data_IF_888390312999
#
_entry.id   IF_888390312999
#
_cell.length_a   1.000
_cell.length_b   1.000
_cell.length_c   1.000
_cell.angle_alpha   90.00
_cell.angle_beta   90.00
_cell.angle_gamma   90.00
#
_symmetry.space_group_name_H-M   'P 1'
#
loop_
_entity.id
_entity.type
_entity.pdbx_description
1 polymer ?
#
# COMPACT_ATOMS: atom_id res chain seq x y z
N UNK A 1 -29.04 28.25 -9.19
CA UNK A 1 -27.42 27.71 -8.92
C UNK A 1 -27.55 26.55 -8.22
N UNK A 2 -27.19 25.05 -8.51
CA UNK A 2 -26.87 24.35 -7.53
C UNK A 2 -25.53 24.09 -7.21
N UNK A 3 -25.28 24.46 -5.52
CA UNK A 3 -24.18 24.22 -5.38
C UNK A 3 -24.19 22.55 -5.48
N UNK A 4 -22.89 22.04 -5.61
CA UNK A 4 -22.42 20.61 -5.75
C UNK A 4 -21.94 20.38 -4.91
N UNK A 5 -22.59 18.83 -3.97
CA UNK A 5 -22.13 19.02 -2.48
C UNK A 5 -20.85 18.47 -2.48
N UNK A 6 -20.15 19.30 -1.15
CA UNK A 6 -18.51 19.42 -1.12
C UNK A 6 -18.47 18.35 -0.67
N UNK A 7 -18.63 17.24 -0.87
CA UNK A 7 -18.40 15.99 -0.09
C UNK A 7 -17.49 14.43 -1.00
N UNK A 8 -16.39 14.78 -1.45
CA UNK A 8 -16.21 14.02 -2.34
C UNK A 8 -15.38 13.07 -1.53
N UNK A 9 -15.93 12.12 -0.42
CA UNK A 9 -15.68 10.55 0.64
C UNK A 9 -14.32 9.81 -0.63
N UNK A 10 -13.25 10.17 -0.24
CA UNK A 10 -12.22 9.38 -0.81
C UNK A 10 -12.48 8.09 -0.93
N UNK A 11 -11.82 7.86 -2.24
CA UNK A 11 -12.20 6.40 -2.75
C UNK A 11 -11.45 5.35 -2.01
N UNK A 12 -12.19 4.33 -1.56
CA UNK A 12 -11.34 3.83 -0.69
C UNK A 12 -10.84 1.77 -1.31
N UNK A 13 -10.23 1.74 -1.31
CA UNK A 13 -9.62 0.32 -2.01
C UNK A 13 -8.14 -0.66 -1.40
N UNK A 14 -8.06 -1.54 -1.31
CA UNK A 14 -7.43 -2.37 -0.88
C UNK A 14 -5.67 -1.79 -1.36
N UNK A 15 -4.69 -2.33 -0.31
CA UNK A 15 -3.65 -2.40 -0.51
C UNK A 15 -2.57 -3.17 0.53
N UNK A 16 -1.39 -3.78 -0.22
CA UNK A 16 -0.47 -4.50 0.23
C UNK A 16 1.12 -3.60 0.28
N UNK A 17 1.67 -3.63 1.47
CA UNK A 17 2.64 -2.19 1.60
C UNK A 17 4.09 -3.73 2.31
N UNK A 18 4.90 -3.32 1.70
CA UNK A 18 6.19 -3.97 2.59
C UNK A 18 6.44 -2.82 3.81
N UNK A 19 7.24 -3.56 5.01
CA UNK A 19 6.88 -3.31 6.33
C UNK A 19 8.94 -3.49 6.26
N UNK A 20 9.39 -1.99 6.63
CA UNK A 20 10.93 -1.68 6.54
C UNK A 20 11.77 -0.89 7.52
N UNK A 21 12.38 -1.52 8.47
CA UNK A 21 13.64 -0.40 9.50
C UNK A 21 13.83 0.54 8.95
N UNK A 22 13.49 1.84 9.15
CA UNK A 22 13.67 3.17 9.05
C UNK A 22 14.51 4.01 9.87
N UNK A 23 15.72 4.36 10.53
CA UNK A 23 16.26 4.50 11.52
C UNK A 23 15.66 4.38 13.06
N UNK A 24 15.72 2.77 13.01
CA UNK A 24 15.38 2.04 14.33
C UNK A 24 13.86 2.20 14.33
N UNK A 25 13.17 2.78 13.63
CA UNK A 25 11.36 2.77 13.16
C UNK A 25 11.23 1.48 11.91
N UNK A 26 9.56 1.10 12.48
CA UNK A 26 9.40 0.32 10.84
C UNK A 26 8.78 0.99 10.54
N UNK A 27 8.21 1.35 9.10
CA UNK A 27 7.86 1.93 8.04
C UNK A 27 7.30 1.08 7.12
N UNK A 28 6.35 1.98 6.11
CA UNK A 28 5.50 1.20 5.06
C UNK A 28 6.33 1.70 3.64
N UNK A 29 6.73 1.10 2.82
CA UNK A 29 7.12 1.19 1.23
C UNK A 29 6.16 0.30 0.50
N UNK A 30 6.32 1.02 -0.18
CA UNK A 30 5.27 0.63 -1.96
C UNK A 30 6.34 -0.87 -2.18
N UNK A 31 5.19 -1.61 -2.65
CA UNK A 31 6.12 -3.03 -3.30
C UNK A 31 6.24 -3.06 -4.64
N UNK A 32 5.94 -2.23 -5.35
CA UNK A 32 6.03 -1.91 -6.80
C UNK A 32 7.16 -1.12 -7.02
N UNK A 33 7.16 0.14 -6.28
CA UNK A 33 7.80 1.18 -6.67
C UNK A 33 8.92 1.28 -5.13
N UNK A 34 10.05 2.31 -5.42
CA UNK A 34 11.27 2.17 -4.40
C UNK A 34 10.25 4.33 -3.73
N UNK A 35 9.39 3.81 -2.47
CA UNK A 35 8.62 4.56 -2.03
C UNK A 35 7.86 4.30 -0.79
N UNK A 36 8.97 4.93 0.05
CA UNK A 36 8.16 5.08 1.82
C UNK A 36 7.29 6.14 1.56
N UNK A 37 6.44 5.70 2.77
CA UNK A 37 5.00 6.22 2.96
C UNK A 37 5.35 6.84 4.70
N UNK A 38 5.32 8.05 4.78
CA UNK A 38 5.55 8.56 6.04
C UNK A 38 4.58 9.17 6.84
N UNK A 39 4.35 8.71 7.89
CA UNK A 39 3.48 8.67 9.11
C UNK A 39 2.77 10.47 8.58
N UNK A 40 1.27 10.45 9.34
CA UNK A 40 0.86 11.92 9.07
C UNK A 40 1.22 12.66 7.98
N UNK A 41 1.91 12.12 6.63
CA UNK A 41 1.71 12.93 5.36
C UNK A 41 1.42 11.85 3.82
N UNK A 42 0.43 12.11 3.58
CA UNK A 42 0.19 12.00 2.70
C UNK A 42 1.15 11.75 0.97
N UNK A 43 0.83 10.29 0.48
CA UNK A 43 1.31 9.92 -0.50
C UNK A 43 1.48 10.31 -1.37
N UNK A 44 2.31 11.43 -2.40
CA UNK A 44 1.85 12.04 -3.36
C UNK A 44 2.11 11.36 -5.02
N UNK A 45 1.66 10.81 -5.51
CA UNK A 45 2.13 10.13 -6.80
C UNK A 45 2.57 11.05 -7.99
N UNK A 46 4.08 10.43 -8.30
CA UNK A 46 4.77 10.91 -9.19
C UNK A 46 5.07 9.86 -10.71
N UNK A 47 5.55 10.93 -11.73
CA UNK A 47 5.42 9.63 -13.05
C UNK A 47 6.43 9.28 -13.07
N UNK A 48 6.95 8.70 -13.15
CA UNK A 48 8.87 7.91 -12.60
C UNK A 48 9.47 7.80 -14.35
N UNK A 49 8.01 8.13 -15.14
CA UNK A 49 9.14 7.66 -16.46
C UNK A 49 9.88 9.14 -17.07
N UNK A 50 9.87 9.92 -16.26
CA UNK A 50 10.65 11.28 -16.23
C UNK A 50 12.28 10.87 -15.59
N UNK A 51 11.84 9.90 -15.06
CA UNK A 51 13.25 9.57 -14.34
C UNK A 51 14.38 9.09 -15.02
N UNK A 52 14.14 8.04 -15.78
CA UNK A 52 14.09 7.35 -16.94
C UNK A 52 14.18 7.75 -18.16
N UNK A 53 15.71 8.65 -18.13
CA UNK A 53 15.85 9.43 -19.79
C UNK A 53 16.23 8.58 -20.58
N UNK A 54 15.47 7.71 -21.43
CA UNK A 54 15.34 6.75 -22.49
C UNK A 54 15.10 7.50 -23.72
N UNK A 55 16.22 8.39 -24.58
CA UNK A 55 16.25 9.32 -25.42
C UNK A 55 15.16 9.10 -26.69
N UNK A 56 14.60 7.44 -26.43
CA UNK A 56 13.74 7.31 -27.34
C UNK A 56 12.32 6.55 -26.59
N UNK A 57 12.09 7.53 -25.53
CA UNK A 57 10.81 7.77 -24.84
C UNK A 57 10.76 8.79 -24.74
N UNK A 58 10.19 9.58 -25.22
CA UNK A 58 9.63 10.93 -24.46
C UNK A 58 8.48 11.09 -24.17
N UNK A 59 8.24 11.04 -22.91
CA UNK A 59 6.76 10.98 -22.30
C UNK A 59 6.30 11.89 -21.51
N UNK A 60 5.16 12.64 -22.41
CA UNK A 60 4.53 13.75 -22.57
C UNK A 60 4.58 14.49 -20.93
N UNK A 61 4.90 15.25 -20.45
CA UNK A 61 4.70 16.25 -18.97
C UNK A 61 3.33 15.33 -18.74
N UNK A 62 2.83 15.37 -17.96
CA UNK A 62 1.42 14.80 -17.45
C UNK A 62 0.87 14.81 -15.84
N UNK A 63 -0.13 15.09 -15.37
CA UNK A 63 -0.59 14.98 -13.97
C UNK A 63 -0.90 13.72 -13.81
N UNK A 64 -0.13 13.16 -12.97
CA UNK A 64 -0.11 11.76 -12.17
C UNK A 64 -1.38 11.74 -11.25
N UNK A 65 -2.31 10.68 -11.54
CA UNK A 65 -1.89 9.80 -12.47
C UNK A 65 -3.06 9.85 -13.97
N UNK A 66 -1.93 9.59 -15.00
CA UNK A 66 -2.07 9.85 -16.42
C UNK A 66 -3.32 8.90 -16.96
N UNK A 67 -4.21 9.27 -17.66
CA UNK A 67 -5.39 8.40 -18.12
C UNK A 67 -4.04 7.17 -18.58
N UNK A 68 -3.42 7.19 -19.81
CA UNK A 68 -2.71 6.28 -20.19
C UNK A 68 -1.40 5.66 -20.13
N UNK A 69 -1.02 6.61 -18.85
CA UNK A 69 0.29 5.82 -18.40
C UNK A 69 0.20 5.07 -17.13
N UNK A 70 0.80 4.12 -16.63
CA UNK A 70 0.51 3.17 -15.59
C UNK A 70 1.65 3.64 -14.06
N UNK A 71 1.26 5.21 -13.94
CA UNK A 71 1.84 6.14 -13.07
C UNK A 71 0.35 6.17 -11.64
N UNK A 72 0.75 6.45 -10.71
CA UNK A 72 0.24 6.24 -9.86
C UNK A 72 -0.23 5.68 -8.24
N UNK A 73 -0.52 6.18 -7.57
CA UNK A 73 -0.99 4.84 -6.52
C UNK A 73 -1.97 4.16 -6.23
N UNK A 74 -1.91 2.85 -6.94
CA UNK A 74 -2.66 2.02 -6.45
C UNK A 74 -3.54 1.14 -5.78
N UNK A 75 -4.59 1.04 -5.43
CA UNK A 75 -5.35 0.85 -4.74
C UNK A 75 -6.49 -0.35 -5.36
N UNK A 76 -6.36 -1.95 -4.97
CA UNK A 76 -7.39 -3.07 -5.80
C UNK A 76 -8.47 -2.57 -5.30
N UNK A 77 -9.45 -3.08 -6.34
CA UNK A 77 -11.32 -3.28 -5.40
C UNK A 77 -11.34 -4.33 -4.08
N UNK A 78 -10.88 -5.35 -4.76
CA UNK A 78 -10.66 -6.60 -3.47
C UNK A 78 -9.54 -7.17 -2.91
N UNK A 79 -9.99 -7.57 -2.18
CA UNK A 79 -9.20 -7.92 -0.48
C UNK A 79 -8.37 -9.36 -1.63
N UNK A 80 -9.18 -9.58 -2.11
CA UNK A 80 -8.01 -10.99 -2.62
C UNK A 80 -6.86 -10.56 -3.49
N UNK A 81 -7.10 -9.31 -4.52
CA UNK A 81 -6.13 -9.11 -5.34
C UNK A 81 -4.50 -8.38 -5.05
N UNK A 82 -5.34 -7.52 -3.28
CA UNK A 82 -3.89 -6.79 -2.43
C UNK A 82 -3.52 -8.16 -1.89
N UNK A 83 -4.08 -9.01 -1.60
CA UNK A 83 -3.71 -10.49 -0.67
C UNK A 83 -2.58 -11.36 -1.36
N UNK A 84 -2.86 -11.47 -2.59
CA UNK A 84 -1.74 -11.68 -3.58
C UNK A 84 -0.50 -11.14 -3.75
N UNK A 85 -0.24 -10.15 -3.02
CA UNK A 85 1.19 -9.57 -3.12
C UNK A 85 1.65 -10.05 -1.33
N UNK A 86 0.59 -10.27 -0.50
CA UNK A 86 1.32 -10.84 0.94
C UNK A 86 2.92 -12.10 0.59
N UNK A 87 2.36 -12.76 -0.49
CA UNK A 87 3.61 -14.12 -0.92
C UNK A 87 4.17 -13.98 -2.25
N UNK A 88 4.33 -12.85 -2.59
CA UNK A 88 5.26 -12.47 -3.58
C UNK A 88 6.80 -12.31 -3.21
N UNK A 89 7.22 -11.89 -4.32
CA UNK A 89 8.69 -11.61 -4.56
C UNK A 89 8.97 -10.09 -4.56
N UNK A 90 9.72 -9.35 -4.18
CA UNK A 90 9.62 -7.72 -4.85
C UNK A 90 11.50 -7.39 -4.68
N UNK A 91 11.86 -6.36 -5.60
CA UNK A 91 13.19 -6.64 -5.59
C UNK A 91 13.23 -5.39 -3.84
N UNK A 92 12.78 -5.33 -2.86
CA UNK A 92 13.09 -4.97 -1.68
C UNK A 92 12.77 -6.13 -0.71
N UNK A 93 13.02 -7.33 -0.65
CA UNK A 93 12.86 -8.31 -0.17
C UNK A 93 14.01 -8.94 0.68
N UNK A 94 14.99 -8.08 0.15
CA UNK A 94 17.04 -8.02 1.27
C UNK A 94 15.95 -7.30 2.17
N UNK A 95 15.46 -6.01 2.19
CA UNK A 95 14.88 -4.41 2.96
C UNK A 95 14.06 -4.63 3.78
N UNK A 96 13.09 -5.23 3.32
CA UNK A 96 11.88 -5.86 4.02
C UNK A 96 11.71 -6.96 5.35
N UNK A 97 11.13 -6.26 6.25
CA UNK A 97 11.46 -7.24 7.59
C UNK A 97 9.50 -8.20 7.66
N UNK A 98 8.66 -7.52 7.05
CA UNK A 98 7.48 -8.15 6.77
C UNK A 98 6.60 -7.45 5.93
N UNK A 99 5.72 -8.04 5.35
CA UNK A 99 4.44 -7.67 4.41
C UNK A 99 3.45 -7.54 5.61
N UNK A 100 2.35 -5.82 5.09
CA UNK A 100 1.52 -5.97 6.22
C UNK A 100 0.16 -5.26 4.64
N UNK A 101 -1.26 -5.51 4.64
CA UNK A 101 -2.45 -5.38 4.00
C UNK A 101 -3.43 -4.75 5.49
N UNK A 102 -4.32 -3.79 3.85
CA UNK A 102 -5.39 -3.50 4.54
C UNK A 102 -5.90 -2.16 3.72
N UNK A 103 -6.56 -1.24 4.03
CA UNK A 103 -7.46 -0.12 3.07
C UNK A 103 -6.58 0.91 3.28
N UNK A 104 -6.85 1.69 2.27
CA UNK A 104 -6.18 2.59 1.33
C UNK A 104 -7.07 4.06 0.74
N UNK A 105 -7.13 5.11 1.32
CA UNK A 105 -8.10 5.95 0.90
C UNK A 105 -6.84 6.93 0.02
N UNK A 106 -8.10 6.84 -1.24
CA UNK A 106 -7.41 7.91 -2.31
C UNK A 106 -8.30 8.90 -2.67
N UNK A 107 -7.13 10.35 -3.16
CA UNK A 107 -7.93 11.32 -3.42
C UNK A 107 -7.44 12.66 -4.48
N UNK A 108 -7.42 13.42 -4.89
CA UNK A 108 -7.58 14.16 -5.77
C UNK A 108 -7.90 13.98 -6.72
N UNK A 109 -6.93 13.55 -7.56
CA UNK A 109 -7.50 12.90 -9.23
C UNK A 109 -7.21 11.24 -9.00
N UNK A 110 -8.47 10.89 -9.03
CA UNK A 110 -8.16 8.97 -9.21
C UNK A 110 -8.88 8.55 -10.46
N UNK A 111 -8.88 7.36 -11.40
CA UNK A 111 -8.68 7.03 -12.24
C UNK A 111 -9.00 5.65 -11.95
N UNK A 112 -10.62 4.97 -12.21
CA UNK A 112 -10.57 3.74 -12.23
C UNK A 112 -10.00 3.25 -13.48
N UNK A 113 -9.24 1.71 -12.65
CA UNK A 113 -9.06 0.91 -13.94
C UNK A 113 -10.03 -0.92 -14.09
N UNK A 114 -9.07 -1.79 -14.37
CA UNK A 114 -10.17 -3.19 -14.41
C UNK A 114 -10.24 -3.37 -12.90
N UNK A 115 -9.31 -3.35 -12.08
CA UNK A 115 -8.63 -4.03 -10.98
C UNK A 115 -9.01 -3.22 -9.85
N UNK A 116 -9.62 -2.32 -9.80
CA UNK A 116 -9.42 -1.07 -8.71
C UNK A 116 -9.19 0.20 -9.00
N UNK A 117 -8.24 0.82 -8.71
CA UNK A 117 -7.99 2.70 -8.76
C UNK A 117 -6.62 3.11 -8.64
N UNK A 118 -6.73 4.00 -9.30
CA UNK A 118 -5.10 4.69 -9.33
C UNK A 118 -5.32 6.26 -8.53
N UNK A 119 -4.75 6.49 -7.45
CA UNK A 119 -5.24 7.86 -6.77
C UNK A 119 -3.50 9.05 -7.28
N UNK A 120 -3.86 10.21 -7.38
CA UNK A 120 -2.84 11.10 -7.43
C UNK A 120 -2.79 11.12 -5.76
N UNK A 121 -3.42 11.12 -4.82
CA UNK A 121 -2.81 10.97 -3.29
C UNK A 121 -3.44 9.98 -2.64
N UNK A 122 -2.56 9.75 -1.74
CA UNK A 122 -2.91 8.52 -1.20
C UNK A 122 -2.85 8.45 0.98
N UNK A 123 -3.26 8.12 1.33
CA UNK A 123 -2.61 7.38 2.80
C UNK A 123 -3.70 6.42 3.02
N UNK A 124 -2.93 5.44 3.97
CA UNK A 124 -3.91 3.88 4.75
C UNK A 124 -4.99 4.30 5.33
N UNK A 125 -5.77 3.97 5.71
CA UNK A 125 -7.11 3.93 6.34
C UNK A 125 -7.37 3.23 7.28
N UNK A 126 -6.99 1.90 7.08
CA UNK A 126 -6.50 1.11 7.98
C UNK A 126 -5.67 -0.32 7.68
N UNK A 127 -4.90 -0.86 8.23
CA UNK A 127 -3.88 -1.70 8.26
C UNK A 127 -4.05 -3.23 9.29
N UNK A 128 -3.55 -4.44 8.44
CA UNK A 128 -3.76 -5.71 9.08
C UNK A 128 -2.18 -5.68 9.28
N UNK A 129 -1.86 -6.98 10.27
CA UNK A 129 -0.54 -7.26 10.49
C UNK A 129 -0.79 -8.62 10.43
N UNK A 130 -0.64 -9.58 9.16
CA UNK A 130 -0.52 -10.82 9.12
C UNK A 130 0.56 -11.79 10.28
N UNK A 131 0.54 -12.38 10.71
CA UNK A 131 1.25 -13.48 11.46
C UNK A 131 2.77 -12.94 10.46
N UNK A 132 3.69 -13.26 10.99
CA UNK A 132 4.95 -13.41 10.48
C UNK A 132 5.57 -14.88 9.82
N UNK A 133 6.38 -14.63 8.17
CA UNK A 133 6.67 -15.44 7.80
C UNK A 133 8.31 -15.33 7.61
N UNK A 134 8.55 -14.68 8.55
CA UNK A 134 10.06 -14.96 8.89
C UNK A 134 10.64 -16.27 9.05
N UNK A 135 11.92 -16.51 8.48
CA UNK A 135 12.41 -18.04 9.15
C UNK A 135 12.67 -17.79 10.72
N UNK A 136 12.48 -19.35 11.33
CA UNK A 136 12.27 -19.04 12.54
C UNK A 136 13.48 -18.75 13.87
N UNK A 137 14.53 -18.42 12.93
CA UNK A 137 15.55 -17.46 13.57
C UNK A 137 15.46 -16.23 13.88
N UNK A 138 14.84 -15.55 12.92
CA UNK A 138 13.74 -14.17 13.42
C UNK A 138 12.76 -14.46 14.45
N UNK A 139 13.37 -14.06 15.68
CA UNK A 139 12.60 -13.77 16.73
C UNK A 139 10.61 -13.51 16.22
N UNK A 140 9.65 -14.19 16.35
CA UNK A 140 8.43 -13.89 16.74
C UNK A 140 7.79 -13.06 17.45
N UNK A 141 8.47 -12.32 18.01
CA UNK A 141 8.70 -10.97 18.79
C UNK A 141 8.42 -9.55 17.95
N UNK A 142 8.40 -9.49 16.80
CA UNK A 142 7.94 -8.78 15.96
C UNK A 142 6.97 -7.84 15.54
N UNK A 143 5.74 -9.04 15.46
CA UNK A 143 4.32 -8.50 14.45
C UNK A 143 4.00 -7.75 15.86
N UNK A 144 4.14 -7.81 16.87
CA UNK A 144 3.64 -6.96 17.65
C UNK A 144 4.35 -5.51 17.87
N UNK A 145 5.37 -5.63 17.81
CA UNK A 145 6.26 -4.61 17.03
C UNK A 145 5.85 -3.36 15.94
N UNK A 146 5.89 -4.42 15.32
CA UNK A 146 5.16 -3.91 13.77
C UNK A 146 3.85 -3.16 14.03
N UNK A 147 3.14 -3.98 14.70
CA UNK A 147 1.98 -3.07 14.71
C UNK A 147 1.97 -2.05 15.63
N UNK A 148 2.74 -2.23 16.51
CA UNK A 148 3.06 -1.27 17.72
C UNK A 148 3.72 0.14 17.40
N UNK A 149 4.56 -0.04 16.38
CA UNK A 149 5.36 1.01 15.58
C UNK A 149 4.64 1.73 14.11
N UNK A 150 3.62 1.34 13.72
CA UNK A 150 2.43 1.35 12.67
C UNK A 150 1.56 2.39 13.30
N UNK A 151 0.90 1.92 14.62
CA UNK A 151 0.25 2.81 15.05
C UNK A 151 0.34 4.64 14.82
N UNK A 152 1.78 4.75 14.64
CA UNK A 152 2.15 6.11 14.36
C UNK A 152 1.36 6.70 12.91
N UNK A 153 0.73 5.70 12.20
CA UNK A 153 0.20 6.29 11.22
C UNK A 153 -1.28 7.11 11.68
N UNK A 154 -1.58 6.85 12.38
CA UNK A 154 -2.81 7.02 13.34
C UNK A 154 -4.57 6.81 12.69
N UNK A 155 -4.05 5.60 12.29
CA UNK A 155 -4.96 4.48 11.62
C UNK A 155 -5.20 2.94 12.35
N UNK A 156 -6.49 2.97 12.44
CA UNK A 156 -6.64 1.36 12.91
C UNK A 156 -5.12 0.24 12.59
N UNK A 157 -4.77 -0.26 13.48
CA UNK A 157 -3.49 -1.16 12.80
C UNK A 157 -4.30 -2.56 13.86
N UNK A 158 -4.33 -3.88 13.26
CA UNK A 158 -4.83 -4.98 13.67
C UNK A 158 -4.13 -5.91 13.33
N UNK A 159 -3.39 -6.88 14.11
CA UNK A 159 -3.38 -8.17 14.47
C UNK A 159 -4.12 -9.08 13.86
N UNK A 160 -3.43 -10.17 13.21
CA UNK A 160 -4.69 -11.13 12.75
C UNK A 160 -4.53 -12.48 13.06
N UNK A 161 -4.97 -13.34 13.47
CA UNK A 161 -4.86 -14.91 13.76
C UNK A 161 -5.43 -15.65 12.71
N UNK A 162 -4.35 -15.97 12.03
CA UNK A 162 -4.64 -16.61 10.62
C UNK A 162 -3.58 -17.88 11.01
N UNK A 163 -4.20 -19.07 11.30
CA UNK A 163 -2.78 -20.18 11.20
C UNK A 163 -2.29 -20.74 10.52
N UNK A 164 -3.20 -20.29 9.38
CA UNK A 164 -2.19 -20.34 7.87
C UNK A 164 -1.57 -19.12 7.00
N UNK A 165 -0.56 -18.96 6.37
CA UNK A 165 -0.47 -17.64 6.12
C UNK A 165 -1.16 -17.81 4.58
N UNK A 166 -2.18 -18.08 4.04
CA UNK A 166 -2.20 -18.10 2.71
C UNK A 166 -3.00 -17.36 2.22
N UNK A 167 -3.36 -16.33 1.88
CA UNK A 167 -3.48 -15.26 1.10
C UNK A 167 -5.27 -15.66 1.30
N UNK A 168 -5.24 -16.27 0.43
CA UNK A 168 -7.23 -16.81 0.77
C UNK A 168 -7.77 -17.09 2.36
N UNK A 169 -6.57 -17.68 3.40
CA UNK A 169 -7.18 -18.09 4.58
C UNK A 169 -7.16 -16.29 5.30
N UNK A 170 -6.39 -15.55 5.10
CA UNK A 170 -6.03 -14.13 5.33
C UNK A 170 -7.54 -13.41 4.91
N UNK A 171 -7.75 -13.79 3.66
CA UNK A 171 -9.33 -12.83 2.88
C UNK A 171 -10.43 -13.51 3.41
N UNK A 172 -10.33 -14.60 4.06
CA UNK A 172 -11.28 -15.51 5.00
C UNK A 172 -11.49 -14.92 6.20
N UNK A 173 -10.49 -14.90 6.58
CA UNK A 173 -10.36 -14.09 8.25
C UNK A 173 -10.80 -12.81 8.30
N UNK A 174 -10.65 -11.72 7.40
CA UNK A 174 -10.97 -10.30 6.83
C UNK A 174 -12.96 -10.62 7.08
N UNK A 175 -13.18 -11.56 6.54
CA UNK A 175 -14.82 -11.59 6.45
C UNK A 175 -15.43 -12.04 7.32
N UNK A 176 -15.00 -12.81 8.77
CA UNK A 176 -15.51 -13.23 9.91
C UNK A 176 -15.87 -12.00 10.52
#
# INVERSE_FOLDING_TARGET
MSAAPDYIEPTVGWRTWLVVPEDEVFRLRSIVYDTLWSPHNELVAHCLHHAMRLPWRKHSEHVSPGRNCGCGIYAAREPEEAASYLDGRSWADGLSVHRVIGTVSLWGRVVECTRGWRGSRAYPKKIYVPPTRAPFWLRAERVEEIALALTDYDVPVELLDAESGDPKEFVAALHR
#
